data_IF_174847345975
#
_entry.id   IF_174847345975
#
_cell.length_a   1.000
_cell.length_b   1.000
_cell.length_c   1.000
_cell.angle_alpha   90.00
_cell.angle_beta   90.00
_cell.angle_gamma   90.00
#
_symmetry.space_group_name_H-M   'P 1'
#
loop_
_entity.id
_entity.type
_entity.pdbx_description
1 polymer ?
#
# COMPACT_ATOMS: atom_id res chain seq x y z
N UNK A 1 -36.14 -80.48 -14.19
CA UNK A 1 -35.20 -79.15 -12.94
C UNK A 1 -34.51 -78.97 -13.62
N UNK A 2 -34.29 -77.27 -13.92
CA UNK A 2 -33.74 -76.60 -14.12
C UNK A 2 -33.63 -75.64 -13.26
N UNK A 3 -32.24 -75.49 -12.31
CA UNK A 3 -31.87 -74.24 -11.31
C UNK A 3 -31.80 -73.16 -12.17
N UNK A 4 -32.18 -72.47 -11.26
CA UNK A 4 -31.67 -70.77 -12.01
C UNK A 4 -31.03 -69.94 -10.58
N UNK A 5 -29.61 -70.17 -11.41
CA UNK A 5 -28.58 -69.04 -10.52
C UNK A 5 -28.72 -67.50 -10.72
N UNK A 6 -29.12 -66.81 -9.82
CA UNK A 6 -29.33 -65.71 -9.89
C UNK A 6 -27.69 -64.74 -9.52
N UNK A 7 -26.88 -64.25 -10.33
CA UNK A 7 -25.56 -63.86 -10.01
C UNK A 7 -26.08 -62.25 -9.47
N UNK A 8 -26.24 -61.97 -8.17
CA UNK A 8 -26.19 -60.43 -7.87
C UNK A 8 -24.94 -59.46 -7.95
N UNK A 9 -24.89 -58.34 -8.69
CA UNK A 9 -24.02 -57.54 -9.21
C UNK A 9 -24.41 -56.21 -7.84
N UNK A 10 -23.08 -56.71 -7.17
CA UNK A 10 -22.88 -55.88 -5.94
C UNK A 10 -21.80 -54.51 -6.67
N UNK A 11 -23.19 -53.20 -6.73
CA UNK A 11 -22.12 -51.81 -7.29
C UNK A 11 -21.77 -51.53 -5.68
N UNK A 12 -20.84 -51.63 -5.78
CA UNK A 12 -20.10 -50.55 -5.09
C UNK A 12 -19.95 -48.85 -4.91
N UNK A 13 -20.57 -47.96 -4.59
CA UNK A 13 -20.57 -46.57 -4.10
C UNK A 13 -19.32 -46.25 -3.94
N UNK A 14 -18.45 -46.11 -4.07
CA UNK A 14 -17.54 -45.17 -3.28
C UNK A 14 -17.71 -43.52 -2.98
N UNK A 15 -18.69 -43.64 -2.33
CA UNK A 15 -18.57 -42.21 -1.71
C UNK A 15 -16.89 -41.46 -1.41
N UNK A 16 -17.06 -40.45 -2.30
CA UNK A 16 -15.64 -39.94 -2.33
C UNK A 16 -15.59 -38.94 -1.02
N UNK A 17 -15.21 -38.84 0.18
CA UNK A 17 -15.44 -37.87 1.44
C UNK A 17 -14.51 -36.77 0.52
N UNK A 18 -15.07 -35.87 -0.10
CA UNK A 18 -14.60 -34.79 -0.12
C UNK A 18 -14.02 -33.68 1.52
N UNK A 19 -12.60 -34.10 1.42
CA UNK A 19 -11.82 -33.55 2.83
C UNK A 19 -12.07 -31.77 2.28
N UNK A 20 -13.36 -31.24 2.84
CA UNK A 20 -13.19 -29.91 2.81
C UNK A 20 -11.71 -29.54 2.81
N UNK A 21 -10.91 -28.51 2.39
CA UNK A 21 -9.58 -28.44 2.50
C UNK A 21 -9.93 -26.98 3.98
N UNK A 22 -8.78 -27.15 5.27
CA UNK A 22 -9.06 -26.17 6.35
C UNK A 22 -8.29 -25.12 5.92
N UNK A 23 -8.73 -23.91 5.36
CA UNK A 23 -8.27 -23.07 4.97
C UNK A 23 -7.70 -22.51 6.58
N UNK A 24 -6.44 -21.72 6.14
CA UNK A 24 -5.59 -20.82 7.27
C UNK A 24 -5.59 -19.43 7.32
N UNK A 25 -6.60 -18.70 8.33
CA UNK A 25 -6.55 -17.96 9.09
C UNK A 25 -5.39 -16.77 8.74
N UNK A 26 -5.79 -15.74 8.01
CA UNK A 26 -4.42 -14.53 7.75
C UNK A 26 -5.43 -13.44 8.42
N UNK A 27 -4.39 -12.63 9.18
CA UNK A 27 -5.44 -11.13 9.55
C UNK A 27 -4.09 -9.92 8.70
N UNK A 28 -5.00 -9.41 7.73
CA UNK A 28 -4.41 -8.37 6.95
C UNK A 28 -4.85 -6.97 7.44
N UNK A 29 -3.66 -6.02 7.09
CA UNK A 29 -4.19 -4.38 7.47
C UNK A 29 -3.70 -3.39 6.77
N UNK A 30 -4.82 -2.28 6.20
CA UNK A 30 -4.58 -1.51 5.36
C UNK A 30 -4.88 -0.51 5.42
N UNK A 31 -4.86 0.74 4.85
CA UNK A 31 -5.90 1.94 4.73
C UNK A 31 -6.42 1.86 3.60
N UNK A 32 -7.76 2.37 3.25
CA UNK A 32 -8.32 2.80 2.13
C UNK A 32 -7.52 3.04 0.68
N UNK A 33 -6.88 2.34 0.10
CA UNK A 33 -6.01 2.61 -1.19
C UNK A 33 -6.22 1.92 -1.86
N UNK A 34 -5.94 2.11 -3.32
CA UNK A 34 -6.11 1.30 -4.78
C UNK A 34 -4.77 0.65 -4.32
N UNK A 35 -3.34 1.28 -4.22
CA UNK A 35 -2.30 -0.15 -4.24
C UNK A 35 -2.05 -0.91 -3.39
N UNK A 36 -2.30 -0.75 -2.33
CA UNK A 36 -1.93 -1.58 -0.82
C UNK A 36 -3.34 -2.37 -0.35
N UNK A 37 -4.62 -1.72 -0.93
CA UNK A 37 -5.77 -2.57 0.19
C UNK A 37 -6.53 -2.97 -1.68
N UNK A 38 -6.21 -2.25 -2.36
CA UNK A 38 -7.90 -2.52 -3.81
C UNK A 38 -7.31 -4.11 -4.32
N UNK A 39 -6.39 -4.75 -4.00
CA UNK A 39 -6.17 -6.26 -4.49
C UNK A 39 -6.22 -7.09 -3.61
N UNK A 40 -6.25 -6.67 -2.45
CA UNK A 40 -7.16 -7.93 -1.43
C UNK A 40 -8.92 -7.93 -1.74
N UNK A 41 -9.39 -6.67 -1.97
CA UNK A 41 -10.81 -6.56 -2.22
C UNK A 41 -11.50 -7.69 -3.45
N UNK A 42 -10.40 -7.32 -4.47
CA UNK A 42 -10.59 -8.06 -5.89
C UNK A 42 -10.15 -9.36 -5.38
N UNK A 43 -8.84 -10.07 -4.86
CA UNK A 43 -8.97 -11.30 -4.49
C UNK A 43 -10.02 -11.84 -3.85
N UNK A 44 -10.69 -10.93 -2.74
CA UNK A 44 -11.79 -11.84 -2.08
C UNK A 44 -12.79 -11.85 -3.03
N UNK A 45 -13.46 -11.04 -3.95
CA UNK A 45 -14.94 -11.10 -4.66
C UNK A 45 -14.39 -12.16 -6.17
N UNK A 46 -13.04 -12.44 -5.93
CA UNK A 46 -12.32 -13.48 -7.10
C UNK A 46 -12.80 -15.14 -6.53
N UNK A 47 -12.44 -14.82 -4.87
CA UNK A 47 -12.23 -16.12 -4.67
C UNK A 47 -11.34 -16.67 -4.49
N UNK A 48 -10.05 -16.08 -4.82
CA UNK A 48 -8.00 -16.75 -5.14
C UNK A 48 -7.70 -16.92 -3.26
N UNK A 49 -8.26 -16.08 -2.51
CA UNK A 49 -7.37 -16.33 -0.80
C UNK A 49 -7.71 -17.71 -1.01
N UNK A 50 -9.16 -18.99 -1.08
CA UNK A 50 -8.82 -19.91 -1.07
C UNK A 50 -8.37 -20.92 -2.00
N UNK A 51 -8.20 -20.66 -2.79
CA UNK A 51 -7.09 -21.37 -3.77
C UNK A 51 -5.66 -21.33 -3.57
N UNK A 52 -5.11 -20.28 -2.28
CA UNK A 52 -3.88 -20.75 -1.64
C UNK A 52 -4.20 -21.20 -0.76
N UNK A 53 -5.22 -21.70 -0.31
CA UNK A 53 -5.92 -22.33 1.40
C UNK A 53 -5.51 -21.14 2.63
N UNK A 54 -5.78 -20.03 2.08
CA UNK A 54 -6.25 -18.74 3.32
C UNK A 54 -6.92 -18.35 4.04
N UNK A 55 -7.62 -17.93 4.36
CA UNK A 55 -9.07 -17.31 4.77
C UNK A 55 -8.76 -15.40 5.58
N UNK A 56 -9.28 -15.00 4.98
CA UNK A 56 -8.42 -13.45 5.52
C UNK A 56 -9.36 -12.88 6.18
N UNK A 57 -8.84 -11.71 7.21
CA UNK A 57 -9.75 -10.98 8.28
C UNK A 57 -9.15 -9.94 7.62
N UNK A 58 -10.04 -8.90 7.42
CA UNK A 58 -9.17 -7.66 7.24
C UNK A 58 -9.71 -6.45 8.20
N UNK A 59 -8.53 -5.84 8.23
CA UNK A 59 -8.37 -4.53 9.37
C UNK A 59 -8.18 -3.12 8.69
N UNK A 60 -8.95 -2.14 8.91
CA UNK A 60 -8.98 -1.03 8.13
C UNK A 60 -8.39 0.11 9.42
N UNK A 61 -7.03 0.75 9.01
CA UNK A 61 -6.56 2.12 9.76
C UNK A 61 -6.72 3.32 8.98
N UNK A 62 -6.78 4.41 9.83
CA UNK A 62 -6.71 5.68 9.23
C UNK A 62 -5.76 6.30 8.50
N UNK A 63 -4.76 5.74 9.04
CA UNK A 63 -3.33 6.21 8.72
C UNK A 63 -1.93 5.09 9.25
N UNK A 64 -0.98 5.04 8.29
CA UNK A 64 0.28 4.10 8.73
C UNK A 64 0.25 4.15 10.35
N UNK A 65 0.72 5.49 11.11
CA UNK A 65 1.22 4.94 12.49
C UNK A 65 0.34 4.39 13.07
N UNK A 66 -1.24 4.25 13.46
CA UNK A 66 -2.09 3.78 14.08
C UNK A 66 -1.98 2.22 13.56
N UNK A 67 -1.75 2.05 12.54
CA UNK A 67 -1.99 0.43 11.88
C UNK A 67 -0.51 -0.36 12.37
N UNK A 68 0.71 0.26 12.55
CA UNK A 68 1.76 -0.35 12.77
C UNK A 68 1.93 -0.85 14.51
N UNK A 69 1.52 0.57 14.93
CA UNK A 69 1.14 0.31 16.57
C UNK A 69 0.01 -0.79 16.52
N UNK A 70 -0.81 -1.14 15.73
CA UNK A 70 -1.80 -2.37 16.06
C UNK A 70 -0.96 -3.72 16.15
N UNK A 71 0.27 -3.73 15.35
CA UNK A 71 1.23 -4.64 15.55
C UNK A 71 1.43 -4.96 16.58
N UNK A 72 1.64 -4.67 17.74
CA UNK A 72 1.88 -4.72 19.13
C UNK A 72 0.93 -5.42 19.98
N UNK A 73 0.03 -5.50 19.44
CA UNK A 73 -1.24 -6.57 20.28
C UNK A 73 -1.70 -7.86 18.99
N UNK A 74 -0.44 -7.90 18.07
CA UNK A 74 -0.85 -8.79 16.95
C UNK A 74 -2.41 -8.98 16.39
N UNK A 75 -2.49 -7.65 16.20
CA UNK A 75 -4.00 -7.26 15.41
C UNK A 75 -4.09 -7.86 13.96
N UNK A 76 -3.15 -7.71 13.58
CA UNK A 76 -2.61 -8.23 11.94
C UNK A 76 -1.67 -9.20 12.00
N UNK A 77 -0.86 -9.88 10.68
CA UNK A 77 0.00 -10.57 10.00
C UNK A 77 1.03 -9.99 9.40
N UNK A 78 -0.39 -9.44 8.32
CA UNK A 78 0.46 -8.94 6.83
C UNK A 78 -0.22 -7.71 6.71
N UNK A 79 -0.04 -6.67 5.75
CA UNK A 79 -0.73 -5.92 4.75
C UNK A 79 -0.44 -4.90 4.25
N UNK A 80 -0.55 -3.94 3.68
CA UNK A 80 0.20 -2.27 3.25
C UNK A 80 -0.25 -1.45 3.69
N UNK A 81 0.69 -0.68 3.37
CA UNK A 81 1.05 0.90 4.05
C UNK A 81 2.20 1.60 3.11
N UNK A 82 2.04 2.86 3.55
CA UNK A 82 3.08 3.77 3.32
C UNK A 82 4.35 3.29 3.46
N UNK A 83 5.75 3.51 2.91
CA UNK A 83 7.58 3.34 3.21
C UNK A 83 7.95 4.20 4.51
N UNK A 84 7.24 5.57 4.78
CA UNK A 84 7.42 6.08 6.28
C UNK A 84 7.12 5.50 7.32
N UNK A 85 5.70 4.99 7.21
CA UNK A 85 4.81 4.12 8.44
C UNK A 85 5.55 2.72 8.21
N UNK A 86 6.37 1.94 7.48
CA UNK A 86 6.63 0.98 7.20
C UNK A 86 8.16 0.77 8.33
N UNK A 87 8.72 1.86 7.48
CA UNK A 87 10.38 2.12 8.67
C UNK A 87 10.33 2.48 9.89
N UNK A 88 8.75 3.30 9.99
CA UNK A 88 8.78 3.51 11.96
C UNK A 88 8.79 2.21 12.32
N UNK A 89 7.24 1.42 11.55
CA UNK A 89 7.16 0.07 12.41
C UNK A 89 8.18 -1.00 12.53
N UNK A 90 9.19 -0.88 11.79
CA UNK A 90 10.85 -1.79 11.88
C UNK A 90 10.90 -1.19 13.36
N UNK A 91 11.54 0.09 13.57
CA UNK A 91 12.32 0.09 14.54
C UNK A 91 11.84 -0.07 16.16
N UNK A 92 10.07 0.09 15.94
CA UNK A 92 9.37 0.24 17.11
C UNK A 92 8.99 -0.96 17.52
N UNK A 93 8.63 -2.05 16.25
CA UNK A 93 7.87 -3.23 16.59
C UNK A 93 9.17 -4.21 15.55
N UNK A 94 9.53 -4.38 14.87
CA UNK A 94 10.02 -5.03 14.18
C UNK A 94 9.71 -5.39 12.78
N UNK A 95 8.71 -4.94 12.49
CA UNK A 95 7.74 -4.93 10.92
C UNK A 95 9.01 -5.19 10.07
N UNK A 96 8.38 -6.13 9.20
CA UNK A 96 9.19 -6.43 7.75
C UNK A 96 8.82 -5.95 6.39
N UNK A 97 9.47 -5.34 5.85
CA UNK A 97 9.08 -4.98 4.29
C UNK A 97 9.31 -6.14 3.46
N UNK A 98 8.16 -6.36 2.94
CA UNK A 98 8.34 -8.20 2.39
C UNK A 98 7.86 -7.56 1.01
N UNK A 99 7.62 -6.59 0.13
CA UNK A 99 7.60 -6.44 -0.95
C UNK A 99 7.54 -4.65 -1.25
N UNK A 100 7.37 -4.35 -2.54
CA UNK A 100 7.02 -2.64 -3.04
C UNK A 100 5.26 -3.05 -3.32
N UNK A 101 4.75 -1.97 -3.94
CA UNK A 101 3.65 -1.97 -4.00
C UNK A 101 3.33 -1.25 -5.37
N UNK A 102 4.19 -0.23 -5.47
CA UNK A 102 4.41 1.12 -6.86
C UNK A 102 5.33 2.32 -6.26
N UNK A 103 5.47 2.82 -6.81
CA UNK A 103 5.71 4.10 -6.80
C UNK A 103 5.42 5.54 -6.42
N UNK A 104 5.03 5.77 -5.29
CA UNK A 104 3.56 6.69 -4.96
C UNK A 104 3.94 8.31 -4.75
N UNK A 105 5.28 8.89 -5.71
CA UNK A 105 5.83 10.23 -5.40
C UNK A 105 4.99 10.76 -5.91
N UNK A 106 4.27 10.55 -7.41
CA UNK A 106 3.14 11.50 -7.94
C UNK A 106 2.15 11.53 -6.91
N UNK A 107 1.55 10.51 -6.15
CA UNK A 107 0.03 10.41 -5.28
C UNK A 107 0.36 10.71 -4.00
N UNK A 108 1.60 11.30 -3.24
CA UNK A 108 2.13 12.16 -2.52
C UNK A 108 2.24 13.58 -2.50
N UNK A 109 1.82 14.60 -2.11
CA UNK A 109 1.22 16.00 -2.31
C UNK A 109 1.60 17.43 -1.55
N UNK A 110 2.28 18.48 -1.71
CA UNK A 110 1.62 19.53 -1.24
C UNK A 110 0.80 20.50 -1.92
N UNK A 111 -0.46 19.96 -1.64
CA UNK A 111 -2.05 20.81 -2.02
C UNK A 111 -2.16 22.04 -1.87
N UNK A 112 -2.78 22.90 -2.64
CA UNK A 112 -2.92 24.14 -1.98
C UNK A 112 -4.76 24.49 -2.41
N UNK A 113 -5.93 25.65 -1.81
CA UNK A 113 -6.53 26.07 -2.28
C UNK A 113 -6.35 26.95 -3.85
N UNK A 114 -6.77 27.65 -4.45
CA UNK A 114 -7.40 28.07 -5.76
C UNK A 114 -6.55 29.27 -5.44
N UNK A 115 -6.72 30.01 -4.36
CA UNK A 115 -6.02 31.29 -4.03
C UNK A 115 -4.78 31.03 -4.10
N UNK A 116 -4.06 29.69 -2.93
CA UNK A 116 -2.62 29.68 -2.56
C UNK A 116 -2.25 29.08 -4.14
N UNK A 117 -2.79 28.37 -4.75
CA UNK A 117 -2.32 27.74 -6.57
C UNK A 117 -1.91 28.71 -7.32
N UNK A 118 -2.64 30.05 -7.20
CA UNK A 118 -2.37 31.34 -7.83
C UNK A 118 -1.18 32.14 -7.43
N UNK A 119 -0.87 32.06 -6.14
CA UNK A 119 0.28 32.82 -5.55
C UNK A 119 1.50 31.70 -5.85
N UNK A 120 1.20 30.81 -5.57
CA UNK A 120 2.95 29.66 -5.78
C UNK A 120 3.34 29.45 -7.13
N UNK A 121 1.94 29.39 -8.02
CA UNK A 121 2.18 29.58 -9.19
C UNK A 121 3.45 31.31 -9.88
N UNK A 122 3.60 32.09 -8.77
CA UNK A 122 3.99 33.02 -9.14
C UNK A 122 5.45 33.18 -8.53
N UNK A 123 5.34 32.83 -7.26
CA UNK A 123 6.46 32.64 -6.41
C UNK A 123 6.72 31.56 -5.41
N UNK A 124 6.86 30.24 -5.57
CA UNK A 124 6.86 29.03 -4.76
C UNK A 124 7.23 29.62 -3.38
N UNK A 125 8.71 30.17 -3.21
CA UNK A 125 9.16 29.85 -1.97
C UNK A 125 8.31 31.09 -1.35
N UNK A 126 8.14 32.26 -2.31
CA UNK A 126 7.49 33.47 -0.68
C UNK A 126 5.29 33.05 -0.43
N UNK A 127 5.12 32.05 -1.65
CA UNK A 127 3.93 31.51 -0.89
C UNK A 127 3.85 30.39 0.12
N UNK A 128 4.95 29.67 -0.07
CA UNK A 128 4.95 29.40 1.11
C UNK A 128 5.58 29.30 2.50
N UNK A 129 6.67 30.54 2.56
CA UNK A 129 7.50 30.99 3.45
C UNK A 129 6.69 31.78 4.97
N UNK A 130 6.64 30.83 6.37
CA UNK A 130 5.75 31.52 7.22
C UNK A 130 4.32 30.79 7.31
N UNK A 131 3.88 30.39 6.21
CA UNK A 131 2.52 29.42 6.06
C UNK A 131 2.92 28.18 7.02
N UNK A 132 0.70 27.95 7.61
CA UNK A 132 0.90 26.99 7.70
C UNK A 132 0.58 25.60 7.11
N UNK A 133 1.21 24.76 7.07
CA UNK A 133 0.84 23.29 6.48
C UNK A 133 0.30 22.12 7.10
N UNK A 134 -0.90 21.89 7.42
CA UNK A 134 -1.70 20.64 7.82
C UNK A 134 -1.14 19.46 6.66
N UNK A 135 -0.77 18.42 8.02
CA UNK A 135 -0.34 16.93 7.11
C UNK A 135 -0.52 15.87 8.14
N UNK A 136 -0.51 15.10 7.84
CA UNK A 136 -0.40 13.72 9.02
C UNK A 136 1.19 13.54 9.07
N UNK A 137 1.58 13.71 10.17
CA UNK A 137 3.12 13.70 10.65
C UNK A 137 3.61 12.17 10.59
N UNK A 138 4.55 12.18 10.17
CA UNK A 138 5.29 10.43 9.84
C UNK A 138 4.88 9.69 8.99
N UNK A 139 3.97 10.30 7.62
CA UNK A 139 3.55 9.60 6.33
C UNK A 139 4.02 10.26 5.28
N UNK A 140 3.84 9.24 4.16
CA UNK A 140 4.45 9.45 3.05
C UNK A 140 4.48 10.89 2.50
N UNK A 141 3.27 11.30 2.61
CA UNK A 141 2.94 12.66 2.25
C UNK A 141 3.48 14.16 3.02
N UNK A 142 4.21 13.78 4.52
CA UNK A 142 5.29 14.38 5.10
C UNK A 142 6.32 14.20 4.30
N UNK A 143 6.67 12.99 4.05
CA UNK A 143 7.67 13.20 3.32
C UNK A 143 8.13 13.98 2.12
N UNK A 144 6.96 13.84 1.38
CA UNK A 144 6.71 14.34 0.01
C UNK A 144 6.73 16.19 0.13
N UNK A 145 5.84 16.65 0.97
CA UNK A 145 5.90 17.91 1.88
C UNK A 145 7.32 18.37 1.97
N UNK A 146 7.96 17.98 2.74
CA UNK A 146 9.36 18.42 2.90
C UNK A 146 10.26 18.30 1.89
N UNK A 147 10.11 17.00 0.86
CA UNK A 147 10.98 17.19 -0.41
C UNK A 147 10.73 18.53 -1.16
N UNK A 148 9.23 18.95 -1.24
CA UNK A 148 9.18 20.03 -2.25
C UNK A 148 9.32 21.29 -1.45
N UNK A 149 9.66 21.49 -0.44
CA UNK A 149 9.90 22.50 0.51
C UNK A 149 11.63 22.50 -0.16
N UNK A 150 12.45 21.26 0.21
CA UNK A 150 13.75 21.60 -0.33
C UNK A 150 13.83 21.91 -1.43
N UNK A 151 13.51 21.57 -2.57
CA UNK A 151 12.95 21.65 -3.66
C UNK A 151 13.10 23.46 -4.14
N UNK A 152 12.27 23.67 -3.06
CA UNK A 152 12.35 25.65 -3.39
C UNK A 152 12.76 26.44 -2.45
N UNK A 153 14.15 25.44 -1.63
CA UNK A 153 15.54 26.47 -1.16
C UNK A 153 14.75 26.38 0.32
N UNK A 154 13.44 25.81 1.19
CA UNK A 154 12.80 26.20 2.55
C UNK A 154 12.80 24.81 3.01
N UNK A 155 13.53 25.22 4.48
CA UNK A 155 13.31 24.08 5.77
C UNK A 155 12.34 23.98 6.20
N UNK A 156 12.27 22.77 6.66
CA UNK A 156 10.88 22.64 7.80
C UNK A 156 10.75 23.80 8.83
N UNK A 157 11.97 24.57 9.41
CA UNK A 157 11.54 25.82 10.00
C UNK A 157 11.12 27.06 9.32
N UNK A 158 11.17 26.96 7.91
CA UNK A 158 10.56 28.36 6.91
C UNK A 158 8.85 28.12 6.91
N UNK A 159 8.41 27.19 7.62
CA UNK A 159 6.64 27.13 8.15
C UNK A 159 6.78 26.41 8.77
N UNK A 160 5.06 26.55 9.15
CA UNK A 160 4.58 26.02 10.60
C UNK A 160 3.35 24.78 9.93
N UNK A 161 4.61 23.86 11.04
CA UNK A 161 3.70 22.06 10.12
C UNK A 161 2.43 21.51 11.31
N UNK A 162 1.52 21.78 11.19
CA UNK A 162 0.23 21.60 11.71
C UNK A 162 -0.40 20.13 11.91
N UNK A 163 0.07 19.04 13.13
CA UNK A 163 -0.85 17.61 12.57
C UNK A 163 -2.27 17.75 12.62
N UNK A 164 -2.49 16.94 11.48
CA UNK A 164 -4.04 16.40 11.02
C UNK A 164 -4.21 15.21 10.54
N UNK A 165 -5.31 14.99 10.69
CA UNK A 165 -5.89 13.41 9.72
C UNK A 165 -6.18 13.89 8.72
N UNK A 166 -6.63 12.66 7.86
CA UNK A 166 -6.90 13.42 6.16
C UNK A 166 -8.41 13.40 6.05
N UNK A 167 -8.84 13.08 7.13
CA UNK A 167 -10.62 13.17 6.81
C UNK A 167 -10.84 14.93 7.63
N UNK A 168 -10.02 15.25 8.54
CA UNK A 168 -10.05 16.82 9.14
C UNK A 168 -9.19 17.61 8.01
N UNK A 169 -8.03 17.04 7.45
CA UNK A 169 -7.93 17.87 6.41
C UNK A 169 -8.73 18.48 5.47
N UNK A 170 -9.42 17.27 4.67
CA UNK A 170 -10.87 17.43 3.93
C UNK A 170 -11.59 18.30 3.93
N UNK A 171 -11.85 18.13 5.37
CA UNK A 171 -12.49 19.17 5.98
C UNK A 171 -12.56 20.48 5.97
N UNK A 172 -11.17 21.02 6.86
CA UNK A 172 -10.37 21.95 6.98
C UNK A 172 -10.05 22.60 5.30
N UNK A 173 -10.18 22.10 4.34
CA UNK A 173 -9.90 22.72 3.26
C UNK A 173 -11.19 22.90 2.16
N UNK A 174 -12.22 22.07 2.48
CA UNK A 174 -13.82 22.19 2.11
C UNK A 174 -14.49 23.62 3.01
N UNK A 175 -13.67 23.61 3.77
CA UNK A 175 -14.14 24.97 4.84
C UNK A 175 -13.88 26.18 4.97
N UNK A 176 -12.74 26.34 4.10
CA UNK A 176 -11.65 27.17 4.16
C UNK A 176 -10.83 27.55 5.18
N UNK A 177 -10.77 26.83 5.78
CA UNK A 177 -9.98 26.95 7.49
C UNK A 177 -8.70 26.63 7.22
N UNK A 178 -8.09 26.08 5.86
CA UNK A 178 -6.44 25.34 5.70
C UNK A 178 -6.48 25.90 4.22
N UNK A 179 -5.37 26.49 3.81
CA UNK A 179 -5.28 26.87 2.93
C UNK A 179 -3.95 26.05 1.56
N UNK A 180 -3.04 24.82 2.74
CA UNK A 180 -2.12 24.49 2.55
C UNK A 180 -2.28 22.88 3.21
N UNK A 181 -2.20 21.79 2.27
CA UNK A 181 -1.96 20.90 3.01
C UNK A 181 -0.78 19.67 2.70
N UNK A 182 -0.56 18.69 2.96
CA UNK A 182 0.22 17.43 2.94
C UNK A 182 -1.13 16.39 2.57
N UNK A 183 -1.15 15.86 1.65
CA UNK A 183 -1.98 14.60 1.49
C UNK A 183 -1.37 13.77 0.06
N UNK A 184 -2.10 12.06 0.28
CA UNK A 184 -2.09 11.21 -0.43
C UNK A 184 -3.44 10.89 -1.51
N UNK A 185 -3.06 10.29 -2.49
CA UNK A 185 -4.25 9.81 -2.93
C UNK A 185 -4.72 8.72 -2.14
N UNK A 186 -6.37 8.28 -2.27
CA UNK A 186 -7.32 9.30 -3.21
C UNK A 186 -7.54 10.81 -2.72
N UNK A 187 -7.11 10.67 -1.40
CA UNK A 187 -7.62 12.30 -0.52
C UNK A 187 -7.33 13.16 -1.35
N UNK A 188 -6.23 13.81 -1.76
CA UNK A 188 -5.68 14.58 -2.76
C UNK A 188 -7.32 14.92 -4.23
N UNK A 189 -7.51 13.61 -4.60
CA UNK A 189 -8.42 13.68 -5.67
C UNK A 189 -10.39 14.30 -5.17
N UNK A 190 -10.06 13.83 -3.77
CA UNK A 190 -11.38 14.20 -2.63
C UNK A 190 -11.18 15.53 -2.94
N UNK A 191 -10.50 16.69 -2.14
CA UNK A 191 -10.09 17.79 -2.01
C UNK A 191 -9.79 18.26 -3.54
N UNK A 192 -9.41 18.22 -4.66
CA UNK A 192 -9.30 18.77 -6.06
C UNK A 192 -11.05 18.74 -6.09
N UNK A 193 -11.85 17.62 -5.96
CA UNK A 193 -13.48 17.62 -6.72
C UNK A 193 -14.35 18.47 -5.25
N UNK A 194 -14.23 18.84 -4.35
CA UNK A 194 -14.88 18.99 -3.29
C UNK A 194 -14.66 20.62 -2.85
N UNK A 195 -13.50 20.71 -3.05
CA UNK A 195 -12.89 22.16 -2.64
C UNK A 195 -12.49 22.99 -3.68
N UNK A 196 -12.47 22.83 -4.77
CA UNK A 196 -10.81 23.00 -5.96
C UNK A 196 -9.77 23.13 -5.48
N UNK A 197 -8.85 22.46 -4.67
CA UNK A 197 -7.67 22.19 -4.22
C UNK A 197 -6.76 21.60 -5.37
N UNK A 198 -5.72 22.48 -5.51
CA UNK A 198 -4.92 22.25 -6.29
C UNK A 198 -3.67 21.71 -5.88
N UNK A 199 -2.62 20.14 -6.65
CA UNK A 199 -1.36 19.74 -6.61
C UNK A 199 -0.70 21.00 -6.89
N UNK A 200 -0.16 21.43 -5.98
CA UNK A 200 1.27 22.24 -5.85
C UNK A 200 2.80 21.74 -6.81
N UNK A 201 2.97 20.86 -5.78
CA UNK A 201 4.29 20.25 -6.13
C UNK A 201 4.05 18.62 -5.13
N UNK A 202 4.13 17.70 -5.81
CA UNK A 202 4.26 16.09 -5.57
C UNK A 202 5.72 15.76 -5.29
N UNK A 203 5.50 14.51 -4.64
CA UNK A 203 6.92 13.85 -4.40
C UNK A 203 7.70 13.47 -5.31
N UNK A 204 7.40 13.54 -6.16
CA UNK A 204 7.98 13.23 -7.62
C UNK A 204 8.46 14.57 -8.03
N UNK A 205 7.80 15.31 -7.99
CA UNK A 205 8.36 16.40 -8.48
C UNK A 205 9.52 17.49 -7.65
N UNK A 206 9.21 16.99 -5.66
CA UNK A 206 9.99 16.95 -5.08
C UNK A 206 11.68 16.27 -4.98
N UNK A 207 11.29 15.34 -6.33
CA UNK A 207 12.53 14.75 -5.74
C UNK A 207 12.99 13.48 -5.15
N UNK A 208 11.78 13.21 -4.76
CA UNK A 208 11.28 12.05 -3.13
C UNK A 208 10.74 10.66 -4.08
N UNK A 209 11.22 9.60 -4.14
CA UNK A 209 10.81 8.32 -4.26
C UNK A 209 10.35 7.96 -3.13
N UNK A 210 8.79 7.42 -3.58
CA UNK A 210 7.66 7.12 -2.59
C UNK A 210 7.29 5.55 -2.66
N UNK A 211 8.24 4.93 -2.36
CA UNK A 211 7.33 3.20 -2.55
C UNK A 211 6.32 3.33 -1.55
N UNK A 212 5.37 2.45 -2.05
CA UNK A 212 4.33 1.74 -1.35
C UNK A 212 4.61 0.27 -0.77
N UNK A 213 4.44 -0.07 0.51
CA UNK A 213 5.39 -1.47 1.18
C UNK A 213 4.21 -2.03 1.17
N UNK A 214 4.38 -3.92 1.26
CA UNK A 214 3.69 -4.91 1.78
C UNK A 214 4.67 -5.03 2.64
N UNK A 215 3.86 -5.61 3.96
CA UNK A 215 4.76 -5.35 5.43
C UNK A 215 4.11 -6.64 5.99
N UNK A 216 4.64 -6.97 6.85
CA UNK A 216 4.43 -8.39 7.53
C UNK A 216 4.80 -8.22 8.82
N UNK A 217 4.52 -8.69 10.64
CA UNK A 217 5.14 -8.92 11.58
C UNK A 217 6.34 -9.50 11.45
N UNK A 218 7.35 -9.31 12.04
CA UNK A 218 8.64 -9.81 11.99
C UNK A 218 8.50 -11.62 12.61
N UNK A 219 7.30 -11.54 13.89
CA UNK A 219 7.40 -12.75 14.53
C UNK A 219 6.32 -13.75 13.47
N UNK A 220 5.66 -13.33 12.56
CA UNK A 220 4.48 -13.94 12.22
C UNK A 220 5.25 -14.28 11.08
N UNK A 221 6.26 -13.22 9.94
CA UNK A 221 6.66 -13.89 9.18
C UNK A 221 7.86 -14.86 9.11
N UNK A 222 8.31 -15.11 10.10
CA UNK A 222 9.61 -15.96 10.21
C UNK A 222 8.55 -17.32 10.80
N UNK A 223 7.55 -17.44 11.54
CA UNK A 223 6.78 -18.25 11.85
C UNK A 223 5.90 -19.49 10.63
N UNK A 224 5.68 -18.33 10.08
CA UNK A 224 4.82 -18.59 8.54
C UNK A 224 5.05 -18.18 7.23
N UNK A 225 6.65 -18.00 7.15
CA UNK A 225 7.04 -17.96 5.76
C UNK A 225 6.04 -18.18 4.47
N UNK A 226 5.82 -19.64 4.82
CA UNK A 226 4.55 -20.38 2.87
C UNK A 226 3.37 -19.32 3.42
N UNK A 227 2.41 -18.62 4.47
CA UNK A 227 1.60 -18.02 4.56
C UNK A 227 2.09 -16.41 3.81
N UNK A 228 2.87 -15.85 3.81
CA UNK A 228 3.52 -14.63 3.56
C UNK A 228 3.60 -14.63 1.93
N UNK A 229 4.31 -15.80 1.40
CA UNK A 229 4.39 -15.82 0.21
C UNK A 229 3.35 -16.22 -0.50
N UNK A 230 2.05 -16.69 0.22
CA UNK A 230 0.72 -17.29 -0.37
C UNK A 230 -0.06 -15.57 -0.63
N UNK A 231 0.35 -14.65 0.65
CA UNK A 231 -0.29 -13.53 0.87
C UNK A 231 0.29 -12.47 -0.54
N UNK A 232 1.83 -12.54 -0.81
CA UNK A 232 2.19 -12.08 -1.85
C UNK A 232 1.65 -12.61 -3.41
N UNK A 233 1.89 -13.43 -3.84
CA UNK A 233 1.06 -14.29 -4.72
C UNK A 233 -0.56 -13.56 -4.90
N UNK A 234 -1.46 -13.88 -4.09
CA UNK A 234 -2.47 -12.91 -4.29
C UNK A 234 -2.49 -11.81 -4.73
N UNK A 235 -1.36 -10.75 -3.87
CA UNK A 235 -1.58 -9.55 -4.36
C UNK A 235 -1.26 -9.20 -5.71
N UNK A 236 -0.08 -10.30 -6.15
CA UNK A 236 0.35 -9.92 -7.22
C UNK A 236 -0.49 -10.31 -8.74
N UNK A 237 -1.07 -11.44 -8.69
CA UNK A 237 -2.38 -11.88 -8.83
C UNK A 237 -3.34 -11.01 -9.80
N UNK A 238 -3.77 -10.35 -8.42
CA UNK A 238 -4.90 -9.77 -8.27
C UNK A 238 -4.11 -7.66 -9.05
N UNK A 239 -3.05 -7.54 -8.96
CA UNK A 239 -2.31 -6.70 -9.76
C UNK A 239 -2.39 -7.37 -11.41
N UNK A 240 -1.55 -7.97 -11.51
CA UNK A 240 -2.25 -8.76 -13.19
C UNK A 240 -3.12 -8.76 -13.69
N UNK A 241 -3.94 -9.10 -13.21
CA UNK A 241 -5.58 -9.16 -13.58
C UNK A 241 -6.20 -7.75 -13.60
N UNK A 242 -5.83 -6.79 -12.56
CA UNK A 242 -6.24 -5.36 -13.00
C UNK A 242 -5.74 -4.70 -14.00
N UNK A 243 -4.74 -4.91 -14.36
CA UNK A 243 -4.18 -4.01 -15.08
C UNK A 243 -5.04 -4.92 -17.09
N UNK A 244 -4.96 -6.10 -16.85
CA UNK A 244 -5.66 -6.79 -17.82
C UNK A 244 -6.93 -6.58 -17.86
N UNK A 245 -7.74 -5.80 -16.70
CA UNK A 245 -9.04 -5.73 -16.83
C UNK A 245 -9.63 -4.67 -16.39
N UNK A 246 -9.23 -3.25 -16.45
CA UNK A 246 -8.86 -1.81 -15.63
C UNK A 246 -10.17 -1.46 -15.84
N UNK A 247 -11.29 -1.78 -16.90
CA UNK A 247 -12.46 -1.48 -16.83
C UNK A 247 -13.63 -1.79 -15.65
N UNK A 248 -13.65 -3.34 -15.23
CA UNK A 248 -13.92 -4.01 -14.53
C UNK A 248 -13.13 -3.62 -12.87
N UNK A 249 -12.00 -3.50 -12.83
CA UNK A 249 -11.44 -2.61 -11.69
C UNK A 249 -11.95 -1.77 -11.29
N UNK A 250 -12.13 -0.73 -11.84
CA UNK A 250 -12.62 0.56 -11.52
C UNK A 250 -13.87 0.64 -10.97
N UNK A 251 -14.83 -0.20 -12.07
CA UNK A 251 -16.03 -0.38 -11.36
C UNK A 251 -16.12 -0.87 -9.76
N UNK A 252 -14.83 -2.22 -9.63
CA UNK A 252 -14.90 -2.84 -7.91
C UNK A 252 -14.26 -1.44 -7.12
N UNK A 253 -13.17 -0.60 -7.28
CA UNK A 253 -12.83 0.27 -6.92
C UNK A 253 -13.60 1.25 -6.23
N UNK A 254 -14.99 1.94 -7.32
CA UNK A 254 -16.20 2.46 -6.58
C UNK A 254 -16.57 2.00 -5.35
N UNK A 255 -16.70 0.79 -5.66
CA UNK A 255 -17.52 -0.04 -4.37
C UNK A 255 -16.60 -0.09 -2.87
N UNK A 256 -15.27 -0.63 -3.44
CA UNK A 256 -14.15 -0.64 -2.16
C UNK A 256 -13.77 0.77 -1.31
N UNK A 257 -13.74 2.34 -2.55
CA UNK A 257 -13.98 2.96 -2.06
C UNK A 257 -14.99 3.61 -0.99
N UNK A 258 -16.24 3.11 -1.78
CA UNK A 258 -17.31 3.59 -1.17
C UNK A 258 -17.29 2.85 0.44
N UNK A 259 -17.01 1.63 0.91
CA UNK A 259 -16.75 1.49 1.81
C UNK A 259 -15.87 1.65 2.93
N UNK A 260 -14.45 2.59 2.16
CA UNK A 260 -13.77 3.26 2.95
C UNK A 260 -14.17 4.54 3.22
N UNK A 261 -15.07 5.42 2.84
CA UNK A 261 -15.56 6.55 3.11
C UNK A 261 -14.66 7.55 2.10
N UNK A 262 -14.41 6.48 1.33
CA UNK A 262 -13.99 7.59 -0.06
C UNK A 262 -15.22 7.40 -1.38
N UNK A 263 -15.26 9.31 -1.84
CA UNK A 263 -15.94 9.91 -2.58
C UNK A 263 -15.63 10.16 -3.90
N UNK A 264 -15.03 9.30 -5.02
CA UNK A 264 -14.65 10.46 -6.24
C UNK A 264 -15.09 10.13 -7.50
N UNK A 265 -14.69 10.72 -7.97
CA UNK A 265 -15.18 10.32 -9.44
C UNK A 265 -14.61 9.25 -10.16
N UNK A 266 -15.26 8.70 -11.29
CA UNK A 266 -14.60 7.52 -12.32
C UNK A 266 -13.40 8.45 -12.81
N UNK A 267 -13.36 9.36 -13.60
CA UNK A 267 -12.14 10.37 -14.02
C UNK A 267 -11.08 10.09 -13.24
N UNK A 268 -11.58 10.58 -11.60
CA UNK A 268 -10.26 10.34 -10.78
C UNK A 268 -10.19 9.23 -9.93
N UNK A 269 -11.01 8.00 -10.73
CA UNK A 269 -10.21 6.52 -10.15
C UNK A 269 -9.08 6.02 -11.14
N UNK A 270 -10.01 6.42 -12.76
CA UNK A 270 -8.91 6.34 -13.60
C UNK A 270 -7.39 7.11 -13.86
N UNK A 271 -7.69 7.98 -13.28
CA UNK A 271 -6.38 8.72 -13.49
C UNK A 271 -5.46 7.89 -12.00
N UNK A 272 -5.82 8.11 -10.85
CA UNK A 272 -5.23 7.20 -10.40
C UNK A 272 -4.89 5.61 -10.50
N UNK A 273 -5.41 4.84 -11.19
CA UNK A 273 -4.97 4.05 -12.18
C UNK A 273 -3.89 3.87 -13.09
N UNK A 274 -4.02 4.91 -13.59
CA UNK A 274 -2.87 5.34 -14.58
C UNK A 274 -1.21 5.85 -14.61
N UNK A 275 -1.47 6.46 -13.23
CA UNK A 275 -0.53 7.49 -12.90
C UNK A 275 0.46 7.12 -12.37
N UNK A 276 0.67 5.83 -11.50
CA UNK A 276 1.24 4.80 -10.74
C UNK A 276 1.58 3.56 -11.19
N UNK A 277 3.01 2.92 -11.97
CA UNK A 277 3.13 1.84 -12.10
C UNK A 277 3.74 0.94 -11.04
N UNK A 278 3.24 -0.41 -11.55
CA UNK A 278 3.05 -1.03 -10.42
C UNK A 278 4.25 -2.09 -10.81
N UNK A 279 4.52 -3.13 -9.84
CA UNK A 279 5.79 -4.22 -9.91
C UNK A 279 5.13 -5.60 -10.36
N UNK A 280 5.18 -6.23 -11.43
CA UNK A 280 5.42 -7.68 -10.94
C UNK A 280 6.69 -8.15 -10.25
N UNK A 281 6.45 -9.86 -10.12
CA UNK A 281 7.71 -10.20 -9.72
C UNK A 281 8.70 -10.48 -10.22
N UNK A 282 8.56 -10.80 -11.32
CA UNK A 282 10.19 -10.23 -11.78
C UNK A 282 10.50 -8.75 -11.63
N UNK A 283 10.03 -8.26 -11.55
CA UNK A 283 10.71 -6.66 -11.57
C UNK A 283 10.56 -6.38 -9.97
N UNK A 284 9.88 -7.03 -9.02
CA UNK A 284 10.28 -7.08 -7.47
C UNK A 284 11.28 -7.83 -7.23
N UNK A 285 11.52 -9.03 -7.49
CA UNK A 285 12.80 -9.59 -7.86
C UNK A 285 14.04 -9.19 -7.66
N UNK A 286 14.22 -8.30 -9.04
CA UNK A 286 15.38 -7.33 -9.67
C UNK A 286 15.16 -6.54 -8.72
N UNK A 287 14.33 -5.52 -8.40
CA UNK A 287 14.50 -4.15 -7.69
C UNK A 287 15.05 -4.56 -6.27
N UNK A 288 14.91 -5.68 -5.40
CA UNK A 288 15.34 -6.09 -4.49
C UNK A 288 16.32 -7.04 -4.28
N UNK A 289 17.21 -7.28 -5.47
CA UNK A 289 18.57 -8.04 -5.48
C UNK A 289 19.71 -7.13 -4.53
N UNK A 290 20.19 -8.11 -4.47
CA UNK A 290 21.95 -7.32 -3.61
C UNK A 290 22.47 -8.50 -4.11
N UNK A 291 23.32 -7.89 -5.30
CA UNK A 291 24.42 -8.40 -5.71
C UNK A 291 25.93 -7.92 -4.89
N UNK A 292 26.27 -7.25 -5.56
CA UNK A 292 27.44 -6.47 -4.67
C UNK A 292 27.18 -5.41 -4.32
N UNK A 293 25.99 -4.52 -3.76
CA UNK A 293 25.70 -3.16 -3.20
C UNK A 293 24.12 -3.37 -2.63
N UNK A 294 23.75 -2.04 -2.34
CA UNK A 294 22.37 -2.42 -2.21
C UNK A 294 21.87 -2.60 -3.27
N UNK A 295 20.35 -3.27 -3.19
CA UNK A 295 19.48 -3.12 -3.68
C UNK A 295 18.74 -1.92 -4.28
N UNK A 296 17.75 -1.47 -5.35
CA UNK A 296 17.21 -0.75 -5.41
C UNK A 296 16.12 -0.10 -4.37
N UNK A 297 15.45 -1.39 -4.14
CA UNK A 297 14.65 -0.70 -2.70
C UNK A 297 15.32 -0.22 -1.56
N UNK A 298 16.50 -1.09 -1.44
CA UNK A 298 17.14 -0.62 -0.04
C UNK A 298 17.42 0.82 -0.15
N UNK A 299 18.14 1.93 -1.46
CA UNK A 299 18.01 2.36 -1.71
C UNK A 299 17.07 3.31 -1.11
N UNK A 300 15.99 3.68 -1.79
CA UNK A 300 14.80 3.95 -1.34
C UNK A 300 14.52 4.20 -0.26
N UNK A 301 13.95 3.04 0.47
CA UNK A 301 14.46 2.78 2.22
C UNK A 301 15.30 3.73 2.96
N UNK A 302 16.48 3.27 2.26
CA UNK A 302 17.24 4.51 3.05
C UNK A 302 16.94 6.54 2.84
N UNK A 303 16.88 6.51 1.95
CA UNK A 303 16.55 8.09 1.63
C UNK A 303 15.65 8.23 2.37
N UNK A 304 14.27 7.50 2.98
CA UNK A 304 13.14 7.65 3.57
C UNK A 304 13.71 7.98 5.24
N UNK A 305 14.48 6.94 5.83
CA UNK A 305 15.39 6.35 6.96
C UNK A 305 16.06 7.93 7.00
N UNK A 306 17.28 8.68 6.58
CA UNK A 306 17.58 9.47 6.51
C UNK A 306 16.45 10.33 6.58
N UNK A 307 15.39 11.00 5.87
CA UNK A 307 14.38 11.94 6.46
C UNK A 307 14.04 11.75 7.73
N UNK A 308 13.33 10.58 8.03
CA UNK A 308 13.02 10.13 9.06
C UNK A 308 13.89 10.66 10.79
N UNK A 309 15.29 11.00 10.36
CA UNK A 309 16.15 11.37 11.38
C UNK A 309 16.20 12.54 10.93
N UNK A 310 16.83 13.34 9.71
CA UNK A 310 16.55 14.29 9.95
C UNK A 310 15.52 15.01 10.41
N UNK A 311 13.67 14.72 10.21
CA UNK A 311 12.69 15.12 11.07
C UNK A 311 12.62 15.24 12.52
N UNK A 312 13.62 14.21 12.91
CA UNK A 312 13.49 13.82 14.71
C UNK A 312 12.70 12.61 14.87
N UNK A 313 12.44 11.73 13.96
CA UNK A 313 11.09 10.62 13.58
C UNK A 313 12.26 9.64 13.96
N UNK A 314 13.40 9.14 14.11
CA UNK A 314 14.38 8.39 14.17
C UNK A 314 15.09 8.71 15.09
N UNK A 315 15.43 8.06 16.26
CA UNK A 315 16.74 8.58 17.22
C UNK A 315 18.62 8.24 16.04
N UNK A 316 18.25 7.16 15.54
CA UNK A 316 19.04 6.57 14.29
C UNK A 316 18.61 6.33 12.93
N UNK A 317 19.46 6.15 12.49
CA UNK A 317 19.55 5.32 10.43
C UNK A 317 19.41 4.11 11.15
N UNK A 318 18.23 3.21 10.78
CA UNK A 318 18.50 1.80 10.12
C UNK A 318 18.95 0.95 9.60
N UNK A 319 19.52 -0.06 9.38
CA UNK A 319 19.95 -0.73 8.48
C UNK A 319 18.79 -0.96 7.83
N UNK A 320 19.06 -0.74 6.38
CA UNK A 320 17.92 -0.98 5.44
C UNK A 320 17.23 -2.52 5.21
N UNK A 321 18.74 -3.48 5.41
CA UNK A 321 18.81 -5.04 5.33
C UNK A 321 18.00 -5.72 6.39
N UNK A 322 17.37 -4.74 7.62
CA UNK A 322 17.19 -5.84 8.75
C UNK A 322 15.88 -5.63 8.35
N UNK A 323 15.43 -4.85 7.63
CA UNK A 323 13.92 -5.02 7.58
C UNK A 323 13.15 -5.03 5.96
N UNK A 324 13.81 -4.45 5.13
CA UNK A 324 13.86 -5.01 3.42
C UNK A 324 14.23 -6.42 3.62
N UNK A 325 13.19 -7.59 2.54
CA UNK A 325 13.80 -8.94 2.64
C UNK A 325 12.94 -9.15 1.31
N UNK A 326 13.68 -10.03 0.32
CA UNK A 326 12.81 -10.60 -0.83
C UNK A 326 12.94 -11.96 -0.57
N UNK A 327 13.23 -12.62 0.36
CA UNK A 327 13.22 -13.97 1.07
C UNK A 327 11.52 -14.28 0.43
N UNK A 328 10.56 -13.96 0.67
CA UNK A 328 9.31 -14.26 0.33
C UNK A 328 8.64 -14.28 -1.14
N UNK A 329 9.31 -13.22 -1.57
CA UNK A 329 9.49 -13.29 -2.68
C UNK A 329 9.81 -14.60 -3.79
N UNK A 330 10.96 -14.95 -3.05
CA UNK A 330 11.76 -16.41 -3.77
C UNK A 330 10.95 -17.08 -3.44
N UNK A 331 10.48 -17.00 -2.34
CA UNK A 331 9.37 -18.78 -2.02
C UNK A 331 8.02 -18.54 -3.32
N UNK A 332 7.39 -17.82 -3.68
CA UNK A 332 6.83 -17.38 -4.95
C UNK A 332 7.65 -17.97 -5.76
N UNK A 333 8.63 -17.50 -6.21
CA UNK A 333 9.42 -17.69 -7.23
C UNK A 333 9.65 -18.92 -7.32
N UNK A 334 10.01 -19.63 -6.52
CA UNK A 334 10.67 -21.29 -6.36
C UNK A 334 9.57 -22.19 -5.75
N UNK A 335 8.00 -21.94 -6.09
CA UNK A 335 7.09 -22.73 -5.68
C UNK A 335 6.43 -22.62 -7.44
N UNK A 336 6.35 -24.03 -8.27
CA UNK A 336 5.75 -23.45 -9.83
C UNK A 336 4.14 -22.90 -9.85
N UNK A 337 3.49 -23.87 -8.61
CA UNK A 337 2.27 -23.71 -8.76
C UNK A 337 1.78 -22.60 -7.88
N UNK A 338 2.76 -21.89 -7.14
CA UNK A 338 2.42 -20.68 -6.48
C UNK A 338 2.39 -19.17 -7.98
N UNK A 339 3.89 -19.86 -8.32
CA UNK A 339 4.32 -18.70 -9.49
C UNK A 339 3.41 -18.42 -10.57
N UNK A 340 2.99 -19.65 -11.15
CA UNK A 340 1.70 -19.76 -11.85
C UNK A 340 0.93 -19.08 -11.93
N UNK A 341 0.05 -18.88 -10.51
CA UNK A 341 -1.07 -18.30 -10.03
C UNK A 341 -0.44 -16.95 -9.53
N UNK A 342 0.64 -16.48 -9.15
CA UNK A 342 0.82 -15.23 -9.04
C UNK A 342 0.99 -14.47 -10.55
N UNK A 343 1.00 -15.26 -11.47
CA UNK A 343 1.35 -14.59 -12.62
C UNK A 343 0.36 -14.80 -13.86
N UNK A 344 -1.10 -15.60 -13.10
CA UNK A 344 -2.20 -15.24 -14.09
C UNK A 344 -2.65 -14.19 -13.78
N UNK A 345 -3.49 -13.39 -14.84
CA UNK A 345 -4.27 -12.67 -15.06
C UNK A 345 -5.94 -12.99 -15.61
N UNK A 346 -6.25 -14.42 -15.35
CA UNK A 346 -7.22 -15.10 -15.16
C UNK A 346 -7.60 -15.42 -14.00
#
# INVERSE_FOLDING_TARGET
MLKKTLIGFAVAVTVGASFAQTLTPIKISYQPSLYWAMPFHVATEKGWWKEVGLAPEFSTFPAGVPQIAASAAKSWDVGGTGSVPAVLGHVRFGIKTIGVTNDESAGNALVGSGKKAAEFAKDPAAALRGQTITLTQNSTADFAVQSCLKRYGLKKSDVVMKNMGQAEIISALSSNNTDLAGMWAPNIYTVEEKAGAKVLCSGKEGGAVVPGALIARGDYAKENPQNVAKFLAVYLRAWKWMGANQKESIAMMKDFYAKGGVSISEASMKKEFDTRPTFDLGQQLKMMERKNSNSQVDAWFAQISVFMRETGALPTIPQVQDFVTDEYMKLVQADPKLREFATSSK
#
